data_IF_186639951356
#
_entry.id   IF_186639951356
#
_cell.length_a   1.000
_cell.length_b   1.000
_cell.length_c   1.000
_cell.angle_alpha   90.00
_cell.angle_beta   90.00
_cell.angle_gamma   90.00
#
_symmetry.space_group_name_H-M   'P 1'
#
loop_
_entity.id
_entity.type
_entity.pdbx_description
1 polymer ?
#
# COMPACT_ATOMS: atom_id res chain seq x y z
N UNK A 1 13.50 17.52 -9.25
CA UNK A 1 12.99 16.22 -8.39
C UNK A 1 11.64 16.34 -9.34
N UNK A 2 11.29 15.10 -9.97
CA UNK A 2 9.72 14.31 -10.18
C UNK A 2 8.78 14.53 -8.79
N UNK A 3 7.79 14.94 -8.79
CA UNK A 3 7.18 14.94 -7.76
C UNK A 3 6.86 13.50 -7.46
N UNK A 4 6.90 12.78 -6.57
CA UNK A 4 7.07 11.15 -6.30
C UNK A 4 4.66 11.10 -6.63
N UNK A 5 4.59 10.09 -7.01
CA UNK A 5 3.58 9.74 -7.33
C UNK A 5 2.75 9.23 -6.29
N UNK A 6 1.14 9.09 -5.73
CA UNK A 6 0.57 8.41 -5.03
C UNK A 6 -0.15 7.22 -5.28
N UNK A 7 0.31 5.87 -4.55
CA UNK A 7 -0.09 4.62 -5.57
C UNK A 7 -0.29 4.03 -3.85
N UNK A 8 -1.57 3.30 -5.03
CA UNK A 8 -2.12 2.38 -3.82
C UNK A 8 -1.57 0.93 -3.68
N UNK A 9 -1.01 0.08 -3.42
CA UNK A 9 -0.90 -1.34 -3.42
C UNK A 9 -1.59 -2.26 -2.60
N UNK A 10 -2.15 -3.19 -2.96
CA UNK A 10 -3.48 -4.32 -2.58
C UNK A 10 -2.27 -5.56 -2.50
N UNK A 11 -2.63 -5.95 -1.92
CA UNK A 11 -2.39 -7.49 -1.16
C UNK A 11 -0.83 -7.20 -0.40
N UNK A 12 -0.69 -6.28 0.07
CA UNK A 12 0.64 -4.90 0.33
C UNK A 12 0.87 -6.04 1.55
N UNK A 13 0.41 -7.08 2.28
CA UNK A 13 0.93 -7.41 3.81
C UNK A 13 1.55 -8.78 3.11
N UNK A 14 1.33 -9.23 2.15
CA UNK A 14 1.91 -10.35 1.58
C UNK A 14 3.20 -10.34 0.98
N UNK A 15 3.76 -11.48 0.60
CA UNK A 15 5.07 -11.63 -0.24
C UNK A 15 5.35 -10.72 -1.15
N UNK A 16 4.66 -10.57 -1.93
CA UNK A 16 4.82 -10.03 -3.32
C UNK A 16 4.48 -8.09 -2.77
N UNK A 17 3.93 -8.04 -2.71
CA UNK A 17 3.07 -6.84 -2.36
C UNK A 17 3.98 -5.92 -1.61
N UNK A 18 4.13 -6.57 -0.58
CA UNK A 18 4.88 -6.03 0.35
C UNK A 18 6.39 -5.58 -0.13
N UNK A 19 7.47 -6.25 -1.22
CA UNK A 19 8.65 -5.83 -1.73
C UNK A 19 8.22 -5.07 -2.80
N UNK A 20 6.86 -4.98 -3.79
CA UNK A 20 6.69 -3.56 -4.78
C UNK A 20 6.05 -2.27 -4.04
N UNK A 21 6.00 -2.92 -2.58
CA UNK A 21 5.60 -1.29 -1.96
C UNK A 21 7.17 -0.91 -1.22
N UNK A 22 7.86 -1.55 -1.21
CA UNK A 22 9.17 -1.36 -0.38
C UNK A 22 9.88 -0.67 -2.10
N UNK A 23 9.76 -1.49 -2.86
CA UNK A 23 10.27 -0.64 -3.97
C UNK A 23 10.45 0.57 -4.22
N UNK A 24 8.40 0.96 -4.93
CA UNK A 24 8.23 2.15 -4.80
C UNK A 24 8.55 3.05 -3.54
N UNK A 25 8.15 2.69 -2.40
CA UNK A 25 8.82 3.82 -1.58
C UNK A 25 10.43 3.97 -1.26
N UNK A 26 11.10 3.45 -1.42
CA UNK A 26 12.24 3.65 -1.64
C UNK A 26 13.06 4.64 -2.86
N UNK A 27 11.78 4.95 -3.76
CA UNK A 27 11.74 5.84 -4.80
C UNK A 27 11.40 7.02 -4.99
N UNK A 28 10.82 6.79 -3.21
CA UNK A 28 10.35 8.51 -2.88
C UNK A 28 8.67 8.70 -3.31
N UNK A 29 8.19 7.51 -3.77
CA UNK A 29 6.34 7.48 -3.71
C UNK A 29 5.59 7.86 -2.24
N UNK A 30 4.65 8.25 -2.09
CA UNK A 30 3.84 8.05 -1.35
C UNK A 30 2.79 6.46 -1.66
N UNK A 31 2.77 6.07 -0.64
CA UNK A 31 2.69 4.45 -0.98
C UNK A 31 1.68 4.04 0.02
N UNK A 32 0.52 3.93 -0.08
CA UNK A 32 -0.54 3.06 0.89
C UNK A 32 -0.67 1.79 0.33
N UNK A 33 -0.52 0.66 1.39
CA UNK A 33 -0.80 -0.24 0.92
C UNK A 33 -2.07 -0.93 2.03
N UNK A 34 -3.14 -1.96 1.16
CA UNK A 34 -4.24 -2.38 2.22
C UNK A 34 -3.91 -4.02 2.20
N UNK A 35 -4.01 -5.01 3.22
CA UNK A 35 -4.68 -5.66 2.69
C UNK A 35 -5.54 -6.68 4.22
N UNK A 36 -5.65 -7.46 4.42
CA UNK A 36 -7.10 -8.71 5.15
C UNK A 36 -5.75 -8.75 6.42
N UNK A 37 -4.50 -9.39 6.02
CA UNK A 37 -3.65 -9.35 7.20
C UNK A 37 -1.84 -8.63 6.85
N UNK A 38 -1.24 -8.96 7.42
CA UNK A 38 0.50 -8.33 7.45
C UNK A 38 1.29 -9.65 8.00
N UNK A 39 1.61 -10.22 7.28
CA UNK A 39 2.75 -10.69 7.24
C UNK A 39 4.20 -9.96 7.82
N UNK A 40 5.00 -10.60 8.62
CA UNK A 40 6.06 -9.94 8.44
C UNK A 40 7.56 -10.04 7.93
N UNK A 41 6.99 -10.58 6.48
CA UNK A 41 8.13 -10.35 4.85
C UNK A 41 9.17 -9.70 5.52
N UNK A 42 8.87 -8.21 5.02
CA UNK A 42 9.91 -7.61 5.46
C UNK A 42 9.40 -6.60 6.88
N UNK A 43 10.74 -6.28 7.27
CA UNK A 43 10.98 -5.98 9.14
C UNK A 43 11.02 -4.46 8.73
N UNK A 44 11.61 -3.25 8.08
CA UNK A 44 11.67 -2.20 7.75
C UNK A 44 10.10 -1.45 7.01
N UNK A 45 9.85 -0.36 6.72
CA UNK A 45 9.19 0.34 6.94
C UNK A 45 9.28 0.31 5.68
N UNK A 46 8.16 -0.17 4.69
CA UNK A 46 7.85 0.12 3.38
C UNK A 46 6.59 0.55 2.32
N UNK A 47 6.34 1.58 3.53
CA UNK A 47 5.04 1.98 3.61
C UNK A 47 4.95 4.10 3.42
N UNK A 48 3.53 4.40 3.21
CA UNK A 48 3.63 5.73 3.37
C UNK A 48 2.34 5.83 4.53
N UNK A 49 1.67 4.60 4.64
CA UNK A 49 0.19 4.67 4.79
C UNK A 49 -0.39 2.79 4.59
N UNK A 50 -0.86 2.36 5.69
CA UNK A 50 -1.54 0.89 5.97
C UNK A 50 -2.78 0.85 6.48
N UNK A 51 -3.82 0.32 5.38
CA UNK A 51 -4.69 0.11 6.04
C UNK A 51 -5.25 -1.78 6.22
N UNK A 52 -5.86 -1.73 6.65
CA UNK A 52 -6.31 -3.33 7.12
C UNK A 52 -7.49 -3.37 6.75
N UNK A 53 -8.00 -3.97 5.94
CA UNK A 53 -9.34 -4.00 5.43
C UNK A 53 -9.59 -5.02 4.51
N UNK A 54 -11.06 -5.71 4.11
CA UNK A 54 -11.25 -6.97 2.86
C UNK A 54 -11.79 -6.22 2.00
N UNK A 55 -11.01 -6.34 1.03
CA UNK A 55 -11.22 -5.54 -0.65
C UNK A 55 -12.43 -6.30 -1.46
N UNK A 56 -12.67 -7.41 -0.70
CA UNK A 56 -13.92 -8.58 -1.16
C UNK A 56 -15.25 -7.20 -1.07
N UNK A 57 -15.03 -6.50 -0.08
CA UNK A 57 -16.04 -5.75 0.02
C UNK A 57 -15.92 -4.47 -0.66
N UNK A 58 -17.19 -4.18 -1.29
CA UNK A 58 -17.27 -2.98 -2.44
C UNK A 58 -16.84 -1.71 -1.69
N UNK A 59 -17.63 -1.39 -1.19
CA UNK A 59 -17.44 0.27 -0.10
C UNK A 59 -15.85 0.29 0.36
N UNK A 60 -15.11 -1.21 0.72
CA UNK A 60 -14.01 -1.01 1.08
C UNK A 60 -12.84 -0.65 -0.18
N UNK A 61 -13.17 -0.89 -1.06
CA UNK A 61 -12.12 -1.11 -2.48
C UNK A 61 -12.42 0.46 -2.66
N UNK A 62 -13.92 1.72 -2.56
CA UNK A 62 -14.27 2.72 -2.34
C UNK A 62 -13.08 3.17 -2.02
N UNK A 63 -13.40 3.30 -0.73
CA UNK A 63 -12.65 3.94 0.52
C UNK A 63 -11.04 3.65 0.03
N UNK A 64 -10.05 2.80 -0.25
CA UNK A 64 -8.94 2.94 -0.38
C UNK A 64 -8.79 3.60 -1.56
N UNK A 65 -9.35 3.39 -3.09
CA UNK A 65 -9.00 4.12 -4.43
C UNK A 65 -9.40 5.91 -4.17
N UNK A 66 -9.82 6.26 -3.11
CA UNK A 66 -10.22 7.45 -2.78
C UNK A 66 -8.78 8.30 -2.54
N UNK A 67 -8.30 9.42 -3.44
CA UNK A 67 -7.11 10.35 -3.55
C UNK A 67 -7.92 11.43 -2.47
N UNK A 68 -6.86 11.94 -1.87
CA UNK A 68 -6.80 13.25 -1.67
C UNK A 68 -6.73 14.74 -1.79
N UNK A 69 -7.35 15.30 -2.37
CA UNK A 69 -7.63 16.04 -3.05
C UNK A 69 -7.98 17.42 -1.95
#
# INVERSE_FOLDING_TARGET
MLAGERILVTGGGGFIGSHVARYLYSQGHYVRVVDVKFDDFIKERYYSERVRLDLRVWENCLLVTKGDR
#
